data_IF_431484830820
#
_entry.id   IF_431484830820
#
_cell.length_a   1.000
_cell.length_b   1.000
_cell.length_c   1.000
_cell.angle_alpha   90.00
_cell.angle_beta   90.00
_cell.angle_gamma   90.00
#
_symmetry.space_group_name_H-M   'P 1'
#
loop_
_entity.id
_entity.type
_entity.pdbx_description
1 polymer ?
#
# COMPACT_ATOMS: atom_id res chain seq x y z
N UNK A 1 9.38 -6.01 1.49
CA UNK A 1 8.71 -6.31 0.35
C UNK A 1 7.71 -5.20 -0.25
N UNK A 2 6.94 -4.45 0.96
CA UNK A 2 5.89 -3.63 0.38
C UNK A 2 6.56 -2.48 -0.69
N UNK A 3 7.60 -1.67 -0.37
CA UNK A 3 8.39 -1.31 -0.99
C UNK A 3 8.56 -1.59 -2.32
N UNK A 4 9.27 -2.34 -2.66
CA UNK A 4 9.32 -3.11 -4.27
C UNK A 4 8.28 -3.69 -4.86
N UNK A 5 7.23 -4.35 -3.78
CA UNK A 5 5.93 -4.37 -4.85
C UNK A 5 5.12 -3.36 -5.02
N UNK A 6 5.27 -1.94 -4.07
CA UNK A 6 5.13 -0.40 -4.53
C UNK A 6 5.58 0.18 -6.00
N UNK A 7 6.93 0.02 -6.25
CA UNK A 7 7.85 0.58 -7.35
C UNK A 7 7.43 -0.55 -8.07
N UNK A 8 7.31 -1.76 -8.15
CA UNK A 8 7.26 -2.77 -9.84
C UNK A 8 5.74 -2.25 -10.16
N UNK A 9 5.23 -2.33 -9.34
CA UNK A 9 3.09 -2.04 -9.39
C UNK A 9 3.05 -0.45 -10.37
N UNK A 10 4.04 0.65 -9.97
CA UNK A 10 3.77 1.80 -10.02
C UNK A 10 4.71 1.75 -11.52
N UNK A 11 5.36 1.02 -12.34
CA UNK A 11 6.34 0.81 -13.35
C UNK A 11 5.14 0.03 -14.38
N UNK A 12 4.74 -0.76 -14.01
CA UNK A 12 3.73 -2.07 -15.02
C UNK A 12 2.77 -1.82 -15.16
N UNK A 13 1.76 -0.84 -14.28
CA UNK A 13 0.51 -0.55 -13.84
C UNK A 13 -0.54 -1.52 -14.15
N UNK A 14 -0.75 -1.87 -15.88
CA UNK A 14 -1.60 -2.93 -15.94
C UNK A 14 -1.21 -4.09 -16.43
N UNK A 15 0.23 -4.60 -16.63
CA UNK A 15 0.93 -5.80 -16.42
C UNK A 15 1.49 -6.18 -15.83
N UNK A 16 1.64 -5.86 -14.71
CA UNK A 16 1.79 -6.36 -13.28
C UNK A 16 1.38 -7.90 -12.75
N UNK A 17 2.32 -9.24 -12.90
CA UNK A 17 2.13 -10.69 -12.33
C UNK A 17 2.90 -10.59 -11.11
N UNK A 18 2.46 -11.36 -9.88
CA UNK A 18 2.83 -12.04 -9.19
C UNK A 18 4.52 -12.45 -9.20
N UNK A 19 4.80 -13.17 -10.40
CA UNK A 19 5.90 -13.87 -10.52
C UNK A 19 6.94 -12.84 -11.14
N UNK A 20 6.64 -11.31 -11.11
CA UNK A 20 7.82 -10.25 -11.73
C UNK A 20 8.41 -9.64 -10.30
N UNK A 21 7.97 -10.31 -8.92
CA UNK A 21 8.63 -10.00 -7.89
C UNK A 21 10.02 -11.09 -7.59
N UNK A 22 10.99 -10.85 -7.46
CA UNK A 22 12.40 -11.09 -7.21
C UNK A 22 12.44 -11.35 -5.90
N UNK A 23 12.83 -12.92 -5.66
CA UNK A 23 12.93 -12.64 -4.21
C UNK A 23 13.84 -12.30 -3.40
N UNK A 24 13.56 -11.68 -1.98
CA UNK A 24 14.03 -10.95 -0.96
C UNK A 24 14.38 -12.53 0.00
N UNK A 25 16.02 -11.91 -0.36
CA UNK A 25 16.89 -12.76 0.71
C UNK A 25 16.97 -11.96 2.07
N UNK A 26 16.69 -12.05 3.35
CA UNK A 26 17.09 -11.97 4.26
C UNK A 26 18.26 -12.43 4.98
N UNK A 27 19.45 -11.64 5.06
CA UNK A 27 20.29 -12.28 5.82
C UNK A 27 20.92 -11.73 7.70
N UNK A 28 20.26 -12.86 8.68
CA UNK A 28 20.59 -12.72 9.99
C UNK A 28 21.90 -12.85 10.19
N UNK A 29 22.89 -11.55 10.94
CA UNK A 29 24.14 -12.89 11.82
C UNK A 29 23.76 -12.58 12.95
N UNK A 30 24.57 -13.83 13.92
CA UNK A 30 24.12 -13.88 15.18
C UNK A 30 25.62 -13.48 15.70
N UNK A 31 26.09 -12.57 16.37
CA UNK A 31 27.53 -12.68 17.32
C UNK A 31 27.53 -13.90 18.35
N UNK A 32 26.58 -13.80 19.04
CA UNK A 32 26.04 -15.27 20.09
C UNK A 32 24.64 -15.99 19.56
N UNK A 33 24.76 -17.17 19.29
CA UNK A 33 24.42 -17.79 19.03
C UNK A 33 22.80 -18.85 20.05
N UNK A 34 21.95 -18.93 19.51
CA UNK A 34 21.24 -19.44 20.54
C UNK A 34 21.47 -21.28 20.67
N UNK A 35 21.00 -21.92 21.73
CA UNK A 35 21.18 -23.47 22.03
C UNK A 35 21.03 -24.50 20.87
N UNK A 36 19.54 -23.72 20.16
CA UNK A 36 19.07 -24.85 18.82
C UNK A 36 20.48 -24.77 17.76
N UNK A 37 21.54 -23.30 17.68
CA UNK A 37 22.64 -23.18 16.73
C UNK A 37 23.49 -24.23 17.13
N UNK A 38 23.85 -24.15 18.42
CA UNK A 38 24.81 -25.18 18.93
C UNK A 38 25.05 -26.39 18.87
N UNK A 39 23.49 -26.83 18.53
CA UNK A 39 23.15 -28.73 18.12
C UNK A 39 23.61 -28.74 17.16
N UNK A 40 24.19 -27.72 15.69
CA UNK A 40 24.51 -27.98 14.79
C UNK A 40 25.84 -27.29 14.44
N UNK A 41 26.97 -27.40 15.13
CA UNK A 41 28.00 -27.22 14.85
C UNK A 41 28.84 -27.20 13.47
N UNK A 42 28.47 -28.47 13.05
CA UNK A 42 29.24 -28.47 11.57
C UNK A 42 28.72 -27.31 10.16
N UNK A 43 27.81 -26.46 10.73
CA UNK A 43 27.27 -26.23 9.40
C UNK A 43 27.17 -24.49 10.11
N UNK A 44 27.48 -23.26 9.49
CA UNK A 44 27.64 -21.74 10.19
C UNK A 44 26.26 -21.22 9.20
N UNK A 45 25.79 -21.88 8.22
CA UNK A 45 25.26 -21.24 7.18
C UNK A 45 23.60 -21.80 7.26
N UNK A 46 22.46 -21.32 7.39
CA UNK A 46 21.53 -22.04 7.68
C UNK A 46 20.55 -21.40 7.09
N UNK A 47 19.82 -21.77 5.68
CA UNK A 47 19.35 -21.34 4.40
C UNK A 47 17.59 -21.59 5.04
N UNK A 48 16.89 -21.03 5.45
CA UNK A 48 15.04 -21.28 5.45
C UNK A 48 14.44 -22.33 4.04
N UNK A 49 13.77 -23.08 4.08
CA UNK A 49 13.41 -23.50 3.10
C UNK A 49 11.64 -23.61 3.97
N UNK A 50 10.98 -23.17 3.16
CA UNK A 50 9.43 -23.13 3.70
C UNK A 50 8.61 -24.51 3.34
N UNK A 51 8.37 -25.62 4.86
CA UNK A 51 7.48 -26.43 4.86
C UNK A 51 5.73 -26.25 5.23
N UNK A 52 4.70 -26.57 4.49
CA UNK A 52 3.76 -26.55 5.18
C UNK A 52 3.25 -27.74 5.89
N UNK A 53 2.52 -27.41 7.18
CA UNK A 53 2.13 -28.85 7.48
C UNK A 53 1.63 -29.95 7.43
N UNK A 54 1.03 -29.87 6.02
CA UNK A 54 0.29 -30.56 4.94
C UNK A 54 1.76 -31.06 4.07
N UNK A 55 2.76 -30.90 4.40
CA UNK A 55 4.15 -31.47 3.09
C UNK A 55 4.09 -30.91 2.12
N UNK A 56 3.45 -29.15 1.70
CA UNK A 56 3.56 -28.73 0.72
C UNK A 56 4.74 -27.59 0.62
N UNK A 57 5.48 -28.26 -0.15
CA UNK A 57 6.54 -27.12 -0.40
C UNK A 57 6.59 -25.67 -1.35
N UNK A 58 6.00 -24.80 -1.15
CA UNK A 58 6.06 -23.46 -1.86
C UNK A 58 7.35 -22.69 -1.87
N UNK A 59 7.77 -22.27 -3.14
CA UNK A 59 9.10 -21.08 -3.40
C UNK A 59 8.50 -19.89 -2.59
N UNK A 60 8.68 -19.19 -1.59
CA UNK A 60 8.19 -18.17 -1.29
C UNK A 60 8.98 -17.14 -1.54
N UNK A 61 8.60 -15.64 -2.12
CA UNK A 61 9.29 -14.16 -2.01
C UNK A 61 10.18 -13.73 -1.18
N UNK A 62 10.42 -14.56 0.33
CA UNK A 62 10.98 -14.23 0.97
C UNK A 62 11.75 -15.57 1.73
N UNK A 63 13.91 -15.62 1.73
CA UNK A 63 14.38 -16.36 2.30
C UNK A 63 15.15 -15.64 3.54
N UNK A 64 14.99 -16.26 4.37
CA UNK A 64 16.03 -16.15 5.25
C UNK A 64 17.47 -16.95 5.40
N UNK A 65 18.77 -16.44 5.55
CA UNK A 65 19.35 -16.91 5.68
C UNK A 65 20.19 -16.75 7.22
N UNK A 66 20.74 -17.66 8.14
CA UNK A 66 20.58 -17.70 9.58
C UNK A 66 22.96 -17.63 9.38
N UNK A 67 22.94 -16.98 10.05
CA UNK A 67 24.55 -17.23 10.29
C UNK A 67 25.08 -17.15 11.39
N UNK A 68 24.88 -17.79 12.36
CA UNK A 68 25.63 -18.27 13.82
C UNK A 68 27.72 -17.47 13.06
N UNK A 69 27.62 -16.17 14.09
CA UNK A 69 29.21 -15.83 13.95
C UNK A 69 30.10 -16.32 15.02
N UNK A 70 29.86 -16.90 15.81
CA UNK A 70 30.59 -17.16 16.96
C UNK A 70 30.83 -18.81 16.81
N UNK A 71 29.69 -19.81 16.02
CA UNK A 71 30.01 -20.88 15.79
C UNK A 71 31.07 -20.79 14.45
N UNK A 72 30.77 -20.07 13.78
CA UNK A 72 31.63 -19.26 12.53
C UNK A 72 33.37 -19.21 12.86
N UNK A 73 33.48 -18.61 13.83
CA UNK A 73 34.83 -18.10 15.01
C UNK A 73 35.26 -19.49 14.84
N UNK A 74 34.55 -20.35 15.84
CA UNK A 74 35.37 -21.64 16.34
C UNK A 74 35.54 -22.59 15.49
N UNK A 75 34.68 -22.45 14.20
CA UNK A 75 35.24 -23.49 13.48
C UNK A 75 36.35 -22.70 12.17
N UNK A 76 36.66 -22.08 12.48
CA UNK A 76 38.04 -21.30 11.65
C UNK A 76 39.04 -20.69 12.55
N UNK A 77 39.04 -20.96 13.72
CA UNK A 77 39.96 -20.24 14.97
C UNK A 77 41.12 -21.17 14.59
N UNK A 78 41.40 -22.15 13.58
CA UNK A 78 42.45 -23.11 13.43
C UNK A 78 42.70 -23.22 11.74
N UNK A 79 41.99 -22.82 11.23
CA UNK A 79 42.42 -23.00 10.04
C UNK A 79 41.83 -21.47 8.80
N UNK A 80 43.01 -21.56 7.52
CA UNK A 80 42.77 -20.68 6.88
C UNK A 80 41.74 -20.15 6.60
N UNK A 81 41.17 -19.05 5.72
CA UNK A 81 40.28 -18.46 5.09
C UNK A 81 40.57 -19.60 3.37
N UNK A 82 39.45 -20.09 3.00
CA UNK A 82 39.85 -20.25 1.25
C UNK A 82 38.92 -19.65 0.49
N UNK A 83 38.12 -19.08 0.93
CA UNK A 83 37.21 -18.68 -0.39
C UNK A 83 36.65 -17.64 0.20
N UNK A 84 35.90 -16.84 -0.68
CA UNK A 84 35.40 -15.65 -1.08
C UNK A 84 34.74 -15.07 0.70
N UNK A 85 33.47 -16.11 0.79
CA UNK A 85 32.09 -16.00 1.83
C UNK A 85 32.50 -16.19 3.13
N UNK A 86 33.78 -17.28 3.35
CA UNK A 86 34.70 -17.11 4.40
C UNK A 86 35.29 -16.16 5.09
N UNK A 87 36.15 -14.77 3.78
CA UNK A 87 36.85 -13.66 3.68
C UNK A 87 36.03 -12.68 3.80
N UNK A 88 34.86 -12.46 3.63
CA UNK A 88 33.27 -11.87 4.03
C UNK A 88 32.58 -11.94 5.16
N UNK A 89 32.83 -13.65 5.67
CA UNK A 89 32.40 -13.65 7.06
C UNK A 89 33.50 -13.03 8.09
N UNK A 90 34.85 -13.63 7.71
CA UNK A 90 36.26 -13.35 8.61
C UNK A 90 35.96 -11.77 8.86
N UNK A 91 36.01 -10.67 7.88
CA UNK A 91 36.20 -9.56 7.83
C UNK A 91 35.10 -8.66 8.61
N UNK A 92 33.35 -9.77 8.74
CA UNK A 92 32.71 -9.59 9.93
C UNK A 92 33.05 -9.56 11.25
N UNK A 93 33.85 -10.97 11.66
CA UNK A 93 33.78 -11.76 13.11
C UNK A 93 35.18 -11.24 13.71
N UNK A 94 36.45 -11.16 13.13
CA UNK A 94 37.76 -11.05 13.19
C UNK A 94 38.23 -9.27 13.68
N UNK A 95 38.73 -8.84 14.47
CA UNK A 95 39.07 -7.80 14.84
C UNK A 95 40.84 -7.91 15.36
N UNK A 96 41.06 -9.02 15.48
CA UNK A 96 42.63 -9.39 15.71
C UNK A 96 43.83 -8.81 14.21
N UNK A 97 44.62 -8.15 14.91
CA UNK A 97 45.37 -8.00 13.97
C UNK A 97 45.99 -8.70 12.95
N UNK A 98 46.57 -9.63 13.79
CA UNK A 98 47.32 -10.70 12.76
C UNK A 98 46.19 -11.63 11.79
N UNK A 99 44.70 -11.70 12.38
CA UNK A 99 43.80 -12.14 11.32
C UNK A 99 43.45 -10.99 10.29
N UNK A 100 43.61 -9.88 10.54
CA UNK A 100 43.45 -8.49 9.63
C UNK A 100 44.52 -9.00 8.43
N UNK A 101 45.16 -8.68 8.83
CA UNK A 101 46.73 -9.20 8.34
C UNK A 101 46.73 -10.65 6.90
N UNK A 102 46.65 -11.66 7.72
CA UNK A 102 46.20 -12.90 6.49
C UNK A 102 45.14 -12.48 5.95
N UNK A 103 43.91 -12.19 6.36
CA UNK A 103 42.94 -12.09 5.34
C UNK A 103 43.22 -10.86 4.19
N UNK A 104 44.10 -9.82 4.74
CA UNK A 104 44.17 -8.77 3.46
C UNK A 104 45.42 -9.15 2.55
N UNK A 105 46.36 -10.00 3.03
CA UNK A 105 47.29 -10.52 2.35
C UNK A 105 46.67 -11.48 1.07
N UNK A 106 45.79 -12.39 1.39
CA UNK A 106 45.20 -13.75 0.63
C UNK A 106 44.16 -12.80 -0.02
N UNK A 107 43.59 -11.87 0.21
CA UNK A 107 42.22 -11.28 -0.21
C UNK A 107 42.26 -9.57 -0.23
N UNK A 108 43.40 -9.39 -1.23
CA UNK A 108 43.82 -7.48 -0.95
C UNK A 108 42.82 -6.45 -0.80
N UNK A 109 41.38 -7.16 -1.53
CA UNK A 109 40.15 -6.16 -1.89
C UNK A 109 39.71 -6.15 -0.29
N UNK A 110 40.12 -6.23 0.55
CA UNK A 110 39.83 -5.78 2.31
C UNK A 110 40.28 -5.03 2.97
N UNK A 111 41.47 -4.51 1.91
CA UNK A 111 42.68 -3.49 2.79
C UNK A 111 41.50 -2.27 2.85
N UNK A 112 40.79 -1.91 1.81
CA UNK A 112 40.83 -0.55 1.98
C UNK A 112 39.14 -0.66 2.30
N UNK A 113 38.35 -1.73 2.86
CA UNK A 113 37.35 -1.40 3.69
C UNK A 113 37.95 -1.74 5.10
N UNK A 114 39.09 -2.23 5.39
CA UNK A 114 39.69 -2.21 6.91
C UNK A 114 40.00 -0.73 6.99
N UNK A 115 40.50 -0.10 6.28
CA UNK A 115 40.94 1.76 6.43
C UNK A 115 40.07 2.43 6.19
N UNK A 116 38.62 2.18 5.84
CA UNK A 116 37.66 2.85 5.72
C UNK A 116 36.68 2.86 7.10
N UNK A 117 36.85 1.25 7.41
CA UNK A 117 35.90 1.12 8.45
C UNK A 117 36.75 2.11 9.94
N UNK A 118 38.30 1.56 10.11
CA UNK A 118 39.12 2.16 11.11
C UNK A 118 38.94 4.23 11.03
N UNK A 119 38.73 4.92 9.94
CA UNK A 119 38.61 6.05 9.79
C UNK A 119 37.04 6.05 10.36
N UNK A 120 36.22 5.64 10.01
CA UNK A 120 34.46 5.71 10.50
C UNK A 120 34.91 5.51 12.13
N UNK A 121 35.23 4.29 12.55
CA UNK A 121 35.85 4.29 14.25
C UNK A 121 36.63 5.50 14.37
N UNK A 122 37.77 6.16 14.10
CA UNK A 122 38.00 7.43 14.29
C UNK A 122 37.06 8.51 14.40
N UNK A 123 35.82 8.95 13.51
CA UNK A 123 35.06 9.86 13.36
C UNK A 123 33.88 9.49 13.64
N UNK A 124 33.22 8.94 15.17
CA UNK A 124 32.39 8.25 15.30
C UNK A 124 31.11 9.46 15.60
N UNK A 125 31.52 10.63 15.88
CA UNK A 125 30.24 11.84 15.94
C UNK A 125 30.23 11.73 14.55
N UNK A 126 30.76 11.70 13.31
CA UNK A 126 30.47 12.33 11.76
C UNK A 126 29.42 11.67 11.59
N UNK A 127 30.24 9.42 11.79
CA UNK A 127 28.95 8.47 11.98
C UNK A 127 27.91 8.75 11.96
N UNK A 128 28.14 9.03 12.85
CA UNK A 128 26.19 8.71 14.27
C UNK A 128 25.53 10.46 13.54
N UNK A 129 26.13 11.26 13.00
CA UNK A 129 25.35 12.26 12.13
C UNK A 129 25.14 12.35 10.79
N UNK A 130 25.76 11.46 10.33
CA UNK A 130 25.51 10.79 8.58
C UNK A 130 23.93 9.61 8.83
N UNK A 131 24.58 9.02 9.90
CA UNK A 131 22.92 7.97 9.80
C UNK A 131 21.91 8.68 10.64
N UNK A 132 21.96 9.92 11.08
CA UNK A 132 21.01 10.64 11.56
C UNK A 132 20.18 11.21 10.33
N UNK A 133 20.87 11.89 9.78
CA UNK A 133 20.59 12.32 8.46
C UNK A 133 19.84 11.35 7.48
N UNK A 134 20.15 9.93 7.01
CA UNK A 134 19.75 9.44 6.10
C UNK A 134 18.39 8.74 6.96
N UNK A 135 18.14 8.42 8.14
CA UNK A 135 17.15 8.25 8.84
C UNK A 135 15.87 9.34 8.67
N UNK A 136 16.28 10.82 8.77
CA UNK A 136 15.49 11.68 8.82
C UNK A 136 15.39 11.70 7.16
N UNK A 137 15.81 11.37 6.08
CA UNK A 137 15.66 11.53 4.58
C UNK A 137 14.57 10.45 4.16
N UNK A 138 14.85 9.20 5.14
CA UNK A 138 14.06 7.95 4.83
C UNK A 138 12.55 8.26 5.16
N UNK A 139 12.56 9.60 6.35
CA UNK A 139 10.95 9.72 6.81
C UNK A 139 10.62 10.76 6.45
N UNK A 140 11.54 11.20 5.14
CA UNK A 140 10.74 12.42 4.50
C UNK A 140 10.57 12.13 3.68
N UNK A 141 10.82 11.56 2.83
CA UNK A 141 10.60 10.76 1.64
C UNK A 141 9.10 9.62 1.86
N UNK A 142 8.90 8.89 3.28
CA UNK A 142 8.27 8.44 3.35
C UNK A 142 6.24 9.26 3.76
N UNK A 143 7.05 10.72 4.50
CA UNK A 143 5.69 11.55 4.86
C UNK A 143 5.10 12.50 3.50
N UNK A 144 6.58 12.61 2.21
CA UNK A 144 6.55 12.98 1.31
C UNK A 144 5.59 11.96 0.46
N UNK A 145 5.17 11.33 0.36
CA UNK A 145 4.88 9.48 -0.36
C UNK A 145 3.38 9.32 -0.14
N UNK A 146 3.13 9.68 1.63
CA UNK A 146 2.08 9.62 2.36
C UNK A 146 1.54 11.08 1.59
N UNK A 147 1.61 11.74 1.81
CA UNK A 147 1.17 12.86 1.33
C UNK A 147 0.58 13.00 -0.38
N UNK A 148 1.42 12.52 -1.46
CA UNK A 148 1.06 12.85 -2.56
C UNK A 148 0.15 11.28 -3.39
N UNK A 149 0.10 10.77 -2.25
CA UNK A 149 -1.14 9.46 -1.84
C UNK A 149 -2.59 10.09 -1.51
N UNK A 150 -2.39 10.63 -0.86
CA UNK A 150 -3.49 11.25 -0.12
C UNK A 150 -3.99 12.39 -1.23
N UNK A 151 -2.85 13.19 -1.83
CA UNK A 151 -3.48 14.28 -2.46
C UNK A 151 -4.67 13.25 -4.05
N UNK A 152 -3.89 12.44 -4.34
CA UNK A 152 -4.64 11.61 -5.36
C UNK A 152 -5.78 11.29 -4.95
N UNK A 153 -6.12 10.98 -3.46
CA UNK A 153 -7.26 9.98 -3.10
C UNK A 153 -8.38 11.10 -3.01
N UNK A 154 -7.41 12.43 -2.26
CA UNK A 154 -8.78 14.03 -2.18
C UNK A 154 -8.71 13.97 -3.91
N UNK A 155 -8.07 14.11 -4.57
CA UNK A 155 -8.57 14.85 -6.27
C UNK A 155 -9.54 14.11 -6.84
N UNK A 156 -9.59 12.62 -6.65
CA UNK A 156 -10.33 11.70 -7.17
C UNK A 156 -11.54 11.96 -6.45
N UNK A 157 -11.93 11.60 -5.02
CA UNK A 157 -13.16 12.83 -4.71
C UNK A 157 -13.44 13.80 -4.62
N UNK A 158 -12.77 14.32 -5.15
CA UNK A 158 -13.57 15.99 -5.60
C UNK A 158 -13.94 15.91 -6.82
N UNK A 159 -13.63 15.04 -7.30
CA UNK A 159 -14.07 14.89 -8.67
C UNK A 159 -15.30 14.22 -9.39
N UNK A 160 -15.60 13.45 -7.63
CA UNK A 160 -16.98 12.63 -7.38
C UNK A 160 -17.86 13.11 -7.27
N UNK A 161 -17.44 14.28 -5.85
CA UNK A 161 -18.20 15.40 -5.63
C UNK A 161 -18.79 16.59 -6.69
N UNK A 162 -18.38 17.14 -7.58
CA UNK A 162 -18.59 17.65 -8.35
C UNK A 162 -19.45 17.05 -9.14
N UNK A 163 -19.50 15.73 -9.48
CA UNK A 163 -20.25 15.43 -10.88
C UNK A 163 -21.88 14.93 -9.80
N UNK A 164 -21.08 14.60 -8.91
CA UNK A 164 -22.59 14.40 -7.45
C UNK A 164 -23.29 15.47 -7.28
N UNK A 165 -22.67 17.14 -7.49
CA UNK A 165 -23.48 18.11 -7.22
C UNK A 165 -23.86 18.34 -8.35
N UNK A 166 -23.40 18.49 -9.59
CA UNK A 166 -24.18 18.75 -11.24
C UNK A 166 -25.11 18.07 -11.42
N UNK A 167 -25.55 16.45 -11.03
CA UNK A 167 -26.19 15.65 -10.86
C UNK A 167 -27.52 16.32 -10.11
N UNK A 168 -27.03 16.32 -8.69
CA UNK A 168 -28.28 17.10 -7.65
C UNK A 168 -29.37 18.42 -8.41
N UNK A 169 -27.94 19.58 -9.10
CA UNK A 169 -28.63 20.72 -9.55
C UNK A 169 -29.90 20.60 -10.61
N UNK A 170 -29.19 19.15 -11.85
CA UNK A 170 -29.93 18.85 -12.56
C UNK A 170 -31.18 17.86 -12.24
N UNK A 171 -31.24 17.33 -10.84
CA UNK A 171 -32.42 16.97 -10.36
C UNK A 171 -33.48 18.06 -9.76
N UNK A 172 -32.49 18.92 -9.14
CA UNK A 172 -33.94 20.09 -8.64
C UNK A 172 -34.27 21.06 -9.82
N UNK A 173 -33.83 21.36 -10.56
CA UNK A 173 -34.48 21.85 -12.00
C UNK A 173 -35.23 21.14 -12.42
N UNK A 174 -35.48 19.70 -12.42
CA UNK A 174 -36.30 18.78 -13.37
C UNK A 174 -37.77 18.71 -12.11
N UNK A 175 -36.87 18.96 -11.03
CA UNK A 175 -38.52 18.61 -9.60
C UNK A 175 -38.94 20.17 -9.70
N UNK A 176 -38.36 21.19 -9.60
CA UNK A 176 -38.88 22.56 -10.04
C UNK A 176 -39.97 23.01 -11.16
N UNK A 177 -39.10 22.47 -12.16
CA UNK A 177 -39.97 21.92 -13.82
C UNK A 177 -41.46 21.13 -13.27
N UNK A 178 -41.26 20.31 -12.50
CA UNK A 178 -42.05 19.09 -12.65
C UNK A 178 -43.02 19.84 -11.45
N UNK A 179 -43.27 20.48 -10.26
CA UNK A 179 -44.09 21.34 -9.30
C UNK A 179 -45.11 21.92 -10.33
N UNK A 180 -43.96 23.37 -11.17
CA UNK A 180 -44.80 24.19 -11.83
C UNK A 180 -45.89 23.71 -12.99
N UNK A 181 -45.08 22.40 -13.57
CA UNK A 181 -46.45 21.78 -14.43
C UNK A 181 -47.82 21.05 -13.58
N UNK A 182 -47.15 20.26 -12.55
CA UNK A 182 -48.66 20.28 -11.30
C UNK A 182 -48.84 21.13 -10.63
N UNK A 183 -48.54 22.67 -10.89
CA UNK A 183 -49.35 23.11 -10.22
C UNK A 183 -50.13 23.60 -11.20
N UNK A 184 -49.53 23.82 -12.34
CA UNK A 184 -50.58 24.55 -13.52
C UNK A 184 -52.00 23.24 -13.98
N UNK A 185 -51.80 22.08 -13.48
CA UNK A 185 -52.04 20.62 -14.06
C UNK A 185 -54.04 20.73 -13.23
N UNK A 186 -53.70 21.36 -11.73
CA UNK A 186 -54.16 21.36 -10.63
C UNK A 186 -55.17 22.65 -10.67
N UNK A 187 -54.25 24.17 -11.33
CA UNK A 187 -55.31 25.25 -11.93
C UNK A 187 -56.59 24.48 -13.21
N UNK A 188 -55.77 23.82 -13.84
CA UNK A 188 -56.86 23.62 -14.80
C UNK A 188 -58.33 22.25 -14.52
N UNK A 189 -57.37 21.68 -13.33
CA UNK A 189 -58.69 20.69 -12.82
C UNK A 189 -59.86 21.48 -12.13
N UNK A 190 -59.64 22.51 -11.42
CA UNK A 190 -60.08 23.35 -10.70
C UNK A 190 -61.20 24.14 -11.56
N UNK A 191 -60.54 24.73 -12.56
CA UNK A 191 -61.29 25.30 -12.99
C UNK A 191 -62.44 24.28 -14.26
N UNK A 192 -61.93 24.13 -14.63
CA UNK A 192 -62.94 22.07 -15.03
C UNK A 192 -64.29 21.46 -14.32
N UNK A 193 -63.63 21.77 -13.10
CA UNK A 193 -64.40 21.36 -11.72
C UNK A 193 -66.04 22.63 -11.64
N UNK A 194 -65.50 23.82 -11.85
CA UNK A 194 -66.45 24.80 -11.68
C UNK A 194 -67.46 25.00 -13.15
N UNK A 195 -66.62 25.06 -13.90
CA UNK A 195 -67.41 24.52 -15.61
C UNK A 195 -68.32 23.27 -14.98
N UNK A 196 -68.15 22.16 -14.51
CA UNK A 196 -68.80 20.90 -14.62
C UNK A 196 -70.06 21.34 -13.98
N UNK A 197 -69.63 22.24 -12.62
CA UNK A 197 -70.64 22.20 -11.38
C UNK A 197 -71.70 23.36 -12.22
N UNK A 198 -71.36 24.71 -12.84
CA UNK A 198 -72.13 25.38 -13.51
C UNK A 198 -73.10 24.51 -14.41
N UNK A 199 -72.22 23.54 -15.56
CA UNK A 199 -73.47 23.29 -16.73
C UNK A 199 -74.23 21.69 -15.70
N UNK A 200 -73.95 21.48 -14.32
CA UNK A 200 -74.51 20.39 -13.93
C UNK A 200 -76.07 21.28 -13.36
N UNK A 201 -75.87 22.32 -12.69
CA UNK A 201 -76.95 24.42 -12.29
C UNK A 201 -77.54 24.28 -13.67
N UNK A 202 -77.48 24.11 -14.80
CA UNK A 202 -77.85 24.46 -15.98
C UNK A 202 -78.94 23.32 -16.51
N UNK A 203 -78.34 22.26 -16.41
CA UNK A 203 -78.95 20.70 -16.94
C UNK A 203 -80.50 20.60 -15.87
N UNK A 204 -79.88 20.62 -14.22
CA UNK A 204 -81.08 21.12 -13.38
C UNK A 204 -81.88 22.35 -13.44
N UNK A 205 -82.01 23.31 -14.11
CA UNK A 205 -82.69 24.26 -14.32
C UNK A 205 -83.48 24.06 -15.90
N UNK A 206 -83.05 23.36 -16.46
CA UNK A 206 -83.85 23.01 -18.04
C UNK A 206 -84.66 21.86 -17.52
N UNK A 207 -83.63 20.74 -16.55
CA UNK A 207 -84.75 19.58 -16.10
C UNK A 207 -85.76 20.05 -15.47
N UNK A 208 -85.95 21.47 -14.58
CA UNK A 208 -87.56 21.58 -13.86
C UNK A 208 -87.97 22.57 -14.30
N UNK A 209 -87.21 23.31 -16.02
CA UNK A 209 -88.35 23.75 -16.93
C UNK A 209 -89.21 22.95 -17.74
N UNK A 210 -88.46 21.87 -17.95
CA UNK A 210 -88.95 21.24 -18.84
C UNK A 210 -90.06 19.89 -18.06
N UNK A 211 -90.09 19.70 -16.75
CA UNK A 211 -91.59 19.24 -16.24
C UNK A 211 -92.66 20.34 -15.82
N UNK A 212 -92.04 21.52 -15.72
CA UNK A 212 -93.13 22.65 -15.73
C UNK A 212 -93.63 22.46 -16.78
N UNK A 213 -93.41 22.23 -17.92
CA UNK A 213 -94.02 22.56 -19.66
C UNK A 213 -94.73 20.81 -19.66
N UNK A 214 -94.14 20.03 -19.31
CA UNK A 214 -95.10 18.35 -19.24
C UNK A 214 -96.11 18.30 -17.87
N UNK A 215 -95.88 18.98 -17.36
CA UNK A 215 -97.40 19.25 -16.41
C UNK A 215 -98.58 20.31 -17.26
N UNK A 216 -98.17 21.12 -18.10
CA UNK A 216 -99.30 22.57 -18.64
C UNK A 216 -99.74 21.80 -19.96
N UNK A 217 -99.33 20.79 -20.35
CA UNK A 217 -99.42 19.87 -21.53
C UNK A 217 -101.23 18.46 -20.93
#
# INVERSE_FOLDING_TARGET
MLRQYKRVRSERKKKFTYHDIKTVYTIVFFENSTREFQKIKDSYIHRSRQIFDTGLELETLQEYVLIPLDIFRETLHNKIVENELEAWLSFLTFDEPERIMQLIERFPQFRVLYEDVYEMCRNIEGVMNMYSKELAELDRNTVKYMIEEQEKVIKVQTEVIQKKEEQLDMTKEQLEAAKISLKEKDDQLSNNEERLNMQAREIAELRKRLEELIKKS
#
